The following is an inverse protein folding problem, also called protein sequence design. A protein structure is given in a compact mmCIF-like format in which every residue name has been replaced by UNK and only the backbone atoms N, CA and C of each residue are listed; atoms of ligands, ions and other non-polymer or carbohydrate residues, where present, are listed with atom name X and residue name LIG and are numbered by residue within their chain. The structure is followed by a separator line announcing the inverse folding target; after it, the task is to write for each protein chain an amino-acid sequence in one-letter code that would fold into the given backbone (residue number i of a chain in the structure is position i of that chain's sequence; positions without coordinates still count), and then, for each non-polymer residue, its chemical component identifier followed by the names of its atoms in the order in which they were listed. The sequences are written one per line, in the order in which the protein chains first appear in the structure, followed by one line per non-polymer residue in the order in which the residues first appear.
data_IF_933724767154
#
_entry.id   IF_933724767154
#
_cell.length_a   1.000
_cell.length_b   1.000
_cell.length_c   1.000
_cell.angle_alpha   90.00
_cell.angle_beta   90.00
_cell.angle_gamma   90.00
#
_symmetry.space_group_name_H-M   'P 1'
#
loop_
_entity.id
_entity.type
_entity.pdbx_description
1 polymer ?
#
# COMPACT_ATOMS: atom_id res chain seq x y z
N UNK A 1 -4.73 9.21 8.24
CA UNK A 1 -3.10 8.92 7.69
C UNK A 1 -2.99 10.03 9.21
N UNK A 2 -1.75 9.30 9.75
CA UNK A 2 -1.42 9.77 10.73
C UNK A 2 0.56 9.98 10.63
N UNK A 3 0.96 10.68 11.29
CA UNK A 3 2.83 10.71 11.32
C UNK A 3 2.91 10.07 12.86
N UNK A 4 3.17 9.37 12.96
CA UNK A 4 3.92 8.89 13.91
C UNK A 4 5.45 8.22 13.57
N UNK A 5 6.49 9.07 14.59
CA UNK A 5 7.62 8.64 14.73
C UNK A 5 8.13 8.74 12.78
N UNK A 6 7.86 9.56 11.95
CA UNK A 6 8.01 10.08 10.71
C UNK A 6 7.54 9.33 9.80
N UNK A 7 7.17 8.20 9.96
CA UNK A 7 6.38 6.76 9.71
C UNK A 7 4.85 7.14 9.25
N UNK A 8 4.21 7.18 7.77
CA UNK A 8 2.67 6.80 7.56
C UNK A 8 2.28 6.02 8.09
N UNK A 9 0.67 6.25 8.67
CA UNK A 9 0.44 4.69 9.09
C UNK A 9 -1.25 5.02 8.06
N UNK A 10 -1.62 4.14 7.65
CA UNK A 10 -3.00 4.04 6.98
C UNK A 10 -4.00 2.83 7.35
N UNK A 11 -4.81 2.79 8.29
CA UNK A 11 -5.65 1.27 8.56
C UNK A 11 -6.88 2.06 8.16
N UNK A 12 -7.03 0.52 7.44
CA UNK A 12 -8.72 0.54 6.72
C UNK A 12 -9.33 -0.35 8.19
N UNK A 13 -10.87 0.13 7.87
CA UNK A 13 -11.98 -0.30 8.73
C UNK A 13 -11.85 -1.76 8.72
N UNK A 14 -12.57 -2.85 9.32
CA UNK A 14 -12.32 -4.11 9.69
C UNK A 14 -13.60 -4.33 8.30
N UNK A 15 -15.14 -3.60 8.40
CA UNK A 15 -15.86 -4.25 7.54
C UNK A 15 -16.43 -2.87 7.16
N UNK A 16 -17.19 -2.57 6.39
CA UNK A 16 -18.37 -1.71 5.62
C UNK A 16 -19.39 -0.65 6.81
N UNK A 17 -19.56 -1.47 8.37
CA UNK A 17 -20.52 -1.02 8.90
C UNK A 17 -19.53 -0.16 9.82
N UNK A 18 -18.58 -0.39 10.23
CA UNK A 18 -17.44 0.36 10.80
C UNK A 18 -17.02 1.45 9.83
N UNK A 19 -16.93 1.42 8.69
CA UNK A 19 -16.53 2.57 8.09
C UNK A 19 -17.38 3.41 7.71
N UNK A 20 -19.02 3.10 7.39
CA UNK A 20 -20.11 3.61 7.88
C UNK A 20 -20.46 4.63 8.63
N UNK A 21 -20.53 4.02 10.04
CA UNK A 21 -20.62 4.36 11.54
C UNK A 21 -19.87 5.80 10.96
N UNK A 22 -18.10 5.79 10.64
CA UNK A 22 -17.86 6.68 11.03
C UNK A 22 -17.64 7.94 9.98
N UNK A 23 -18.38 7.51 8.70
CA UNK A 23 -18.26 8.01 7.31
C UNK A 23 -20.23 8.32 6.98
N UNK A 24 -20.66 8.71 7.40
CA UNK A 24 -22.23 8.58 7.26
C UNK A 24 -22.68 8.90 6.20
N UNK A 25 -22.18 10.15 5.49
CA UNK A 25 -22.66 10.79 4.43
C UNK A 25 -22.26 10.26 3.08
N UNK A 26 -21.81 9.12 3.60
CA UNK A 26 -20.71 8.11 2.14
C UNK A 26 -22.52 7.44 1.14
N UNK A 27 -21.74 7.68 0.03
CA UNK A 27 -22.52 7.14 -1.22
C UNK A 27 -22.19 5.53 -1.56
N UNK A 28 -20.84 5.29 -0.67
CA UNK A 28 -21.18 3.91 -1.11
C UNK A 28 -21.74 3.15 -0.71
N UNK A 29 -21.79 1.65 -1.44
CA UNK A 29 -22.61 0.46 -0.88
C UNK A 29 -21.69 -0.51 -0.51
N UNK A 30 -22.12 -1.54 0.15
CA UNK A 30 -21.54 -2.95 0.53
C UNK A 30 -20.62 -3.63 -0.17
N UNK A 31 -21.08 -3.79 -1.82
CA UNK A 31 -20.35 -4.08 -2.46
C UNK A 31 -19.38 -3.31 -3.23
N UNK A 32 -19.43 -1.96 -3.14
CA UNK A 32 -18.84 -1.06 -3.43
C UNK A 32 -17.19 -0.91 -3.14
N UNK A 33 -17.61 -0.80 -1.24
CA UNK A 33 -16.54 -1.08 -0.19
C UNK A 33 -15.88 -2.47 -0.90
N UNK A 34 -16.44 -3.25 -0.69
CA UNK A 34 -15.92 -4.97 -1.01
C UNK A 34 -15.41 -5.33 -2.10
N UNK A 35 -15.75 -5.38 -3.09
CA UNK A 35 -15.51 -5.62 -4.43
C UNK A 35 -14.61 -5.24 -5.24
N UNK A 36 -13.62 -4.34 -4.42
CA UNK A 36 -12.65 -3.68 -5.00
C UNK A 36 -11.15 -4.90 -4.26
N UNK A 37 -11.76 -5.62 -3.53
CA UNK A 37 -10.45 -6.25 -2.25
C UNK A 37 -11.11 -7.88 -2.70
N UNK A 38 -12.15 -8.14 -2.95
CA UNK A 38 -12.45 -9.62 -3.49
C UNK A 38 -11.51 -10.20 -3.71
N UNK A 39 -10.27 -10.07 -4.84
CA UNK A 39 -9.07 -10.62 -4.89
C UNK A 39 -8.13 -10.14 -4.06
N UNK A 40 -7.53 -11.40 -3.25
CA UNK A 40 -6.44 -10.91 -2.38
C UNK A 40 -5.23 -10.21 -3.42
N UNK A 41 -5.03 -10.41 -4.70
CA UNK A 41 -4.23 -9.56 -5.67
C UNK A 41 -4.76 -8.09 -5.56
N UNK A 42 -5.47 -7.81 -5.66
CA UNK A 42 -6.15 -6.22 -5.07
C UNK A 42 -5.09 -5.68 -4.23
N UNK A 43 -5.79 -6.60 -2.70
CA UNK A 43 -5.22 -6.08 -1.53
C UNK A 43 -3.37 -6.21 -1.71
N UNK A 44 -2.84 -6.96 -2.07
CA UNK A 44 -1.66 -6.53 -2.15
C UNK A 44 -1.03 -5.45 -3.12
N UNK A 45 -1.68 -4.99 -4.48
CA UNK A 45 -1.45 -4.41 -5.24
C UNK A 45 -1.57 -3.19 -4.51
N UNK A 46 -2.14 -2.50 -3.50
CA UNK A 46 -2.40 -1.34 -3.02
C UNK A 46 -2.08 -1.10 -1.69
N UNK A 47 -1.49 -2.14 -1.13
CA UNK A 47 -0.30 -2.54 -0.01
C UNK A 47 0.66 -2.05 -0.80
N UNK A 48 1.41 -2.47 -1.77
CA UNK A 48 2.58 -2.86 -2.01
C UNK A 48 2.64 -1.05 -2.69
N UNK A 49 1.82 -0.75 -3.51
CA UNK A 49 2.24 0.46 -4.51
C UNK A 49 2.10 1.42 -3.35
N UNK A 50 1.06 1.61 -3.05
CA UNK A 50 0.40 3.11 -2.19
C UNK A 50 1.40 3.36 -0.92
N UNK A 51 2.31 2.36 -0.67
CA UNK A 51 3.18 2.39 0.64
C UNK A 51 4.60 2.91 -0.17
N UNK A 52 5.00 2.30 -0.91
CA UNK A 52 6.34 2.91 -1.92
C UNK A 52 5.85 4.14 -2.77
N UNK A 53 4.63 4.53 -3.33
CA UNK A 53 4.31 6.07 -3.52
C UNK A 53 4.21 6.86 -2.49
N UNK A 54 4.06 6.48 -1.23
CA UNK A 54 4.35 7.35 -0.13
C UNK A 54 5.60 8.05 0.06
N UNK A 55 7.09 6.79 0.25
CA UNK A 55 8.32 7.21 0.14
C UNK A 55 8.59 7.91 -0.78
N UNK A 56 7.92 7.85 -2.35
CA UNK A 56 8.50 8.82 -3.04
C UNK A 56 8.33 10.42 -2.91
N UNK A 57 6.57 10.48 -2.50
CA UNK A 57 5.97 11.97 -2.79
C UNK A 57 6.46 12.48 -1.30
N UNK A 58 6.95 11.94 -0.40
CA UNK A 58 7.72 12.41 1.17
C UNK A 58 8.76 12.09 1.20
N UNK A 59 9.67 12.32 0.31
CA UNK A 59 11.13 12.09 0.70
C UNK A 59 11.70 12.19 2.52
N UNK A 60 10.86 13.02 3.08
CA UNK A 60 10.98 13.11 4.76
C UNK A 60 10.37 11.76 5.49
N UNK A 61 9.47 10.70 4.64
CA UNK A 61 9.11 10.06 6.24
C UNK A 61 10.35 8.65 5.43
N UNK A 62 10.08 8.36 6.80
CA UNK A 62 11.29 7.18 7.09
C UNK A 62 10.64 5.64 6.73
N UNK A 63 9.21 5.78 6.81
CA UNK A 63 8.68 4.61 6.21
C UNK A 63 7.47 4.95 6.25
N UNK A 64 6.51 3.51 5.66
CA UNK A 64 4.79 3.69 5.87
C UNK A 64 4.24 2.35 5.67
N UNK A 65 3.18 2.11 6.80
CA UNK A 65 2.86 1.49 6.87
C UNK A 65 1.10 1.25 6.91
N UNK A 66 1.00 0.09 6.54
CA UNK A 66 -0.74 0.01 6.26
C UNK A 66 -1.22 -1.42 6.64
N UNK A 67 -2.42 -1.17 7.16
CA UNK A 67 -3.03 -2.59 7.70
C UNK A 67 -4.65 -2.68 7.26
N UNK A 68 -4.64 -3.72 6.19
CA UNK A 68 -6.40 -4.15 5.20
C UNK A 68 -6.59 -5.23 6.07
N UNK A 69 -7.76 -5.27 6.99
CA UNK A 69 -8.68 -6.51 7.45
C UNK A 69 -9.72 -6.50 6.16
N UNK A 70 -9.63 -7.90 5.90
CA UNK A 70 -10.39 -8.48 4.53
C UNK A 70 -10.79 -9.82 5.21
N UNK A 71 -12.14 -10.24 5.40
CA UNK A 71 -12.81 -11.62 5.24
C UNK A 71 -12.15 -12.43 6.04
N UNK A 72 -12.12 -11.66 7.02
CA UNK A 72 -11.61 -12.57 8.65
C UNK A 72 -10.16 -12.93 8.48
N UNK A 73 -9.45 -12.01 7.39
CA UNK A 73 -8.32 -11.95 7.41
C UNK A 73 -7.30 -11.02 7.38
N UNK A 74 -6.35 -10.47 8.13
CA UNK A 74 -5.40 -9.17 8.42
C UNK A 74 -4.04 -9.03 7.40
N UNK A 75 -4.30 -8.59 6.28
CA UNK A 75 -3.13 -8.05 5.49
C UNK A 75 -2.46 -6.57 6.12
N UNK A 76 -0.87 -6.61 5.79
CA UNK A 76 -0.45 -5.65 6.44
C UNK A 76 0.61 -5.68 5.65
N UNK A 77 1.57 -4.07 5.76
CA UNK A 77 2.81 -4.21 5.46
C UNK A 77 3.58 -2.62 6.07
N UNK A 78 4.76 -3.33 6.36
CA UNK A 78 5.55 -1.99 7.03
C UNK A 78 6.67 -1.65 6.62
N UNK A 79 7.19 -0.78 6.11
CA UNK A 79 8.03 -0.60 4.54
C UNK A 79 9.26 0.67 5.69
N UNK A 80 10.07 0.45 5.82
CA UNK A 80 11.13 1.34 6.08
C UNK A 80 11.93 1.92 4.95
N UNK A 81 12.33 2.81 4.56
CA UNK A 81 13.03 3.51 3.21
C UNK A 81 14.23 2.66 3.06
N UNK A 82 15.26 2.29 3.76
CA UNK A 82 16.37 2.37 3.55
C UNK A 82 16.48 0.93 3.30
N UNK A 83 15.18 0.09 3.46
CA UNK A 83 15.29 -1.44 3.11
C UNK A 83 14.34 -1.68 2.11
N UNK A 84 13.68 -0.91 1.34
CA UNK A 84 13.09 -0.73 0.22
C UNK A 84 14.31 -0.52 -0.90
N UNK A 85 14.96 0.79 -0.52
CA UNK A 85 16.21 1.22 -1.58
C UNK A 85 16.75 0.25 -1.64
N UNK A 86 17.64 -0.88 -0.81
CA UNK A 86 18.56 -1.39 -0.92
C UNK A 86 17.50 -2.44 -1.60
N UNK A 87 16.32 -3.06 -1.15
CA UNK A 87 15.83 -4.12 -2.35
C UNK A 87 15.62 -3.89 -3.34
N UNK A 88 15.77 -2.61 -4.05
CA UNK A 88 14.91 -2.44 -5.33
C UNK A 88 16.22 -1.99 -6.37
N UNK A 89 17.69 -1.82 -5.13
CA UNK A 89 18.56 -1.20 -5.97
C UNK A 89 18.64 0.03 -6.35
N UNK A 90 18.10 0.67 -5.86
CA UNK A 90 17.41 2.33 -6.48
C UNK A 90 16.74 3.03 -4.97
N UNK A 91 16.98 4.13 -5.26
CA UNK A 91 16.10 5.35 -4.85
C UNK A 91 14.76 5.54 -5.39
N UNK A 92 13.47 4.97 -4.58
CA UNK A 92 11.84 5.47 -4.35
C UNK A 92 12.04 7.04 -4.76
N UNK A 93 12.62 7.85 -4.12
CA UNK A 93 12.51 9.23 -3.87
C UNK A 93 12.87 9.58 -5.15
N UNK A 94 13.63 9.34 -5.69
CA UNK A 94 14.65 9.89 -7.22
C UNK A 94 13.51 9.84 -8.56
N UNK A 95 12.31 8.71 -7.83
CA UNK A 95 11.61 8.76 -9.38
C UNK A 95 10.44 9.74 -9.30
N UNK A 96 10.29 9.97 -10.66
CA UNK A 96 9.24 11.24 -10.75
C UNK A 96 8.19 10.43 -12.00
N UNK A 97 6.92 10.96 -11.46
CA UNK A 97 5.98 10.68 -12.83
C UNK A 97 6.05 11.77 -14.18
N UNK A 98 6.72 12.61 -14.43
CA UNK A 98 6.94 13.50 -15.17
C UNK A 98 8.14 13.04 -16.15
N UNK A 99 9.07 12.15 -15.78
CA UNK A 99 10.02 11.46 -16.68
C UNK A 99 9.59 9.91 -16.71
N UNK A 100 8.61 9.47 -16.39
CA UNK A 100 8.06 8.27 -16.68
C UNK A 100 8.94 7.15 -15.56
N UNK A 101 10.11 7.59 -14.88
CA UNK A 101 10.68 6.98 -14.18
C UNK A 101 9.77 5.98 -13.13
N UNK A 102 9.10 6.53 -12.32
CA UNK A 102 8.31 5.89 -11.77
C UNK A 102 7.48 4.47 -11.88
N UNK A 103 6.73 4.97 -13.54
CA UNK A 103 6.27 3.59 -14.25
C UNK A 103 7.24 2.38 -14.57
N UNK A 104 7.88 2.82 -15.37
CA UNK A 104 8.73 2.29 -15.91
C UNK A 104 9.98 1.52 -15.17
N UNK A 105 10.41 1.67 -13.94
CA UNK A 105 11.35 1.50 -12.91
C UNK A 105 10.79 0.53 -11.55
N UNK A 106 9.32 0.99 -11.11
CA UNK A 106 8.85 0.47 -10.05
C UNK A 106 7.13 -0.09 -11.07
N UNK A 107 6.39 0.78 -11.07
CA UNK A 107 4.49 0.33 -11.25
C UNK A 107 4.85 -0.83 -12.16
N UNK A 108 5.03 -1.04 -13.79
CA UNK A 108 5.02 -1.81 -14.59
C UNK A 108 5.62 -3.06 -14.21
N UNK A 109 7.20 -3.04 -13.92
CA UNK A 109 7.99 -4.42 -13.18
C UNK A 109 7.63 -4.87 -11.98
N UNK A 110 7.43 -3.96 -11.41
CA UNK A 110 6.72 -4.68 -10.12
C UNK A 110 5.19 -4.47 -9.58
N UNK A 111 4.91 -3.33 -9.51
CA UNK A 111 3.23 -2.99 -8.97
C UNK A 111 2.50 -4.31 -9.86
N UNK A 112 2.57 -4.00 -11.34
CA UNK A 112 1.49 -4.51 -11.96
C UNK A 112 1.82 -5.89 -12.82
N UNK A 113 3.12 -6.54 -12.09
CA UNK A 113 3.69 -7.48 -12.44
C UNK A 113 3.06 -8.66 -11.00
N UNK A 114 2.02 -9.11 -11.34
CA UNK A 114 2.06 -10.26 -10.13
C UNK A 114 3.16 -11.16 -9.40
N UNK A 115 4.14 -11.80 -10.08
CA UNK A 115 5.09 -12.12 -9.57
C UNK A 115 5.55 -11.41 -8.86
N UNK A 116 6.83 -10.41 -9.37
CA UNK A 116 7.09 -9.24 -8.37
C UNK A 116 6.09 -8.98 -7.11
N UNK A 117 5.27 -8.51 -7.35
CA UNK A 117 4.35 -8.18 -6.52
C UNK A 117 4.77 -8.94 -5.45
N UNK A 118 4.02 -10.09 -5.55
CA UNK A 118 4.26 -11.29 -4.90
C UNK A 118 5.53 -11.22 -3.67
N UNK A 119 6.44 -11.39 -4.52
CA UNK A 119 8.27 -11.43 -4.29
C UNK A 119 8.34 -9.91 -3.18
N UNK A 120 7.79 -8.78 -3.90
CA UNK A 120 7.75 -7.96 -2.46
C UNK A 120 7.15 -7.93 -1.18
N UNK A 121 5.87 -8.29 -1.97
CA UNK A 121 4.84 -8.43 -0.49
C UNK A 121 5.64 -9.47 0.52
N UNK A 122 6.29 -10.26 0.03
CA UNK A 122 6.00 -11.96 0.89
C UNK A 122 7.58 -11.43 1.70
N UNK A 123 8.68 -10.27 1.38
CA UNK A 123 9.68 -9.75 1.84
C UNK A 123 9.39 -8.76 2.69
N UNK A 124 7.98 -8.23 3.03
CA UNK A 124 8.11 -6.71 3.31
C UNK A 124 6.28 -6.60 4.46
N UNK A 125 5.41 -7.79 3.80
CA UNK A 125 3.93 -7.87 3.95
C UNK A 125 3.85 -8.92 4.93
N UNK A 126 2.82 -8.78 5.99
CA UNK A 126 2.32 -10.40 6.72
C UNK A 126 0.89 -10.26 6.06
N UNK A 127 0.17 -11.83 5.90
CA UNK A 127 -1.18 -12.35 6.76
C UNK A 127 -1.22 -13.16 7.62
N UNK A 128 -1.96 -12.73 8.41
CA UNK A 128 -2.53 -12.93 9.65
C UNK A 128 -4.24 -13.35 9.57
#
# INVERSE_FOLDING_TARGET
MALEDNQSVINFYSNFEEFKSDNPDTQLNTEDYTGYFETGDAIKKILVIENVRLLRQFPTLDGAKMTLPFEGKTYSIDLNRKSVNDYLGFKVEDLSTEDDSWNEKFVDPIGYNEAKRNDFFDQFGVIK
#
